data_IF_245990217093
#
_entry.id   IF_245990217093
#
_cell.length_a   1.000
_cell.length_b   1.000
_cell.length_c   1.000
_cell.angle_alpha   90.00
_cell.angle_beta   90.00
_cell.angle_gamma   90.00
#
_symmetry.space_group_name_H-M   'P 1'
#
loop_
_entity.id
_entity.type
_entity.pdbx_description
1 polymer ?
#
# COMPACT_ATOMS: atom_id res chain seq x y z
N UNK A 1 -16.70 3.38 -17.04
CA UNK A 1 -16.71 2.16 -16.32
C UNK A 1 -16.05 1.02 -17.53
N UNK A 2 -15.36 0.61 -17.18
CA UNK A 2 -14.43 -0.68 -17.80
C UNK A 2 -15.18 -2.22 -17.69
N UNK A 3 -15.84 -2.74 -18.75
CA UNK A 3 -16.10 -4.00 -18.69
C UNK A 3 -15.43 -5.32 -18.88
N UNK A 4 -16.05 -5.96 -18.09
CA UNK A 4 -15.12 -7.45 -17.19
C UNK A 4 -14.31 -7.70 -18.21
N UNK A 5 -14.80 -7.39 -19.68
CA UNK A 5 -13.85 -8.06 -20.92
C UNK A 5 -12.59 -7.46 -20.82
N UNK A 6 -12.52 -6.10 -20.81
CA UNK A 6 -11.68 -5.13 -20.45
C UNK A 6 -10.74 -5.31 -19.58
N UNK A 7 -10.85 -5.93 -18.54
CA UNK A 7 -10.43 -6.07 -17.61
C UNK A 7 -9.50 -7.33 -17.12
N UNK A 8 -10.43 -8.20 -18.13
CA UNK A 8 -9.64 -9.73 -18.62
C UNK A 8 -8.13 -9.48 -19.05
N UNK A 9 -8.77 -9.12 -20.11
CA UNK A 9 -7.54 -8.66 -21.22
C UNK A 9 -6.66 -7.60 -20.90
N UNK A 10 -6.83 -6.65 -19.78
CA UNK A 10 -5.73 -5.78 -19.04
C UNK A 10 -4.65 -6.64 -18.21
N UNK A 11 -5.51 -7.68 -17.70
CA UNK A 11 -4.68 -8.49 -16.63
C UNK A 11 -3.93 -9.37 -17.11
N UNK A 12 -4.49 -9.97 -18.24
CA UNK A 12 -3.68 -11.18 -19.36
C UNK A 12 -2.40 -10.48 -19.75
N UNK A 13 -2.80 -9.07 -20.54
CA UNK A 13 -1.59 -8.39 -21.25
C UNK A 13 -0.32 -8.10 -19.83
N UNK A 14 -0.45 -7.79 -18.84
CA UNK A 14 0.02 -8.10 -17.86
C UNK A 14 1.08 -8.74 -17.55
N UNK A 15 0.39 -9.76 -17.23
CA UNK A 15 0.95 -11.12 -16.80
C UNK A 15 1.99 -11.77 -18.38
N UNK A 16 1.47 -11.23 -19.39
CA UNK A 16 2.27 -11.70 -20.70
C UNK A 16 3.64 -10.62 -20.85
N UNK A 17 3.42 -9.07 -20.74
CA UNK A 17 4.34 -8.81 -20.21
C UNK A 17 5.35 -8.73 -19.61
N UNK A 18 4.95 -9.30 -18.62
CA UNK A 18 6.11 -9.05 -17.55
C UNK A 18 6.45 -11.14 -17.83
N UNK A 19 6.11 -11.77 -18.09
CA UNK A 19 6.51 -13.31 -18.72
C UNK A 19 7.74 -12.68 -19.48
N UNK A 20 7.61 -12.23 -21.03
CA UNK A 20 8.90 -11.70 -21.76
C UNK A 20 9.68 -10.61 -21.05
N UNK A 21 9.79 -10.19 -20.21
CA UNK A 21 10.62 -9.47 -19.61
C UNK A 21 11.74 -10.09 -19.40
N UNK A 22 13.61 -9.99 -19.85
CA UNK A 22 14.95 -11.02 -18.86
C UNK A 22 15.37 -9.79 -18.18
N UNK A 23 15.04 -8.91 -17.87
CA UNK A 23 15.90 -7.88 -16.88
C UNK A 23 14.91 -7.11 -16.26
N UNK A 24 14.72 -6.35 -14.63
CA UNK A 24 13.99 -6.06 -14.05
C UNK A 24 14.31 -4.64 -14.48
N UNK A 25 15.05 -3.62 -15.06
CA UNK A 25 15.29 -2.48 -15.35
C UNK A 25 14.17 -2.53 -16.74
N UNK A 26 13.91 -3.26 -17.49
CA UNK A 26 12.39 -2.89 -18.62
C UNK A 26 11.29 -2.91 -17.98
N UNK A 27 11.22 -3.34 -16.53
CA UNK A 27 9.85 -2.76 -15.88
C UNK A 27 9.23 -1.79 -15.24
N UNK A 28 10.37 -0.69 -15.50
CA UNK A 28 10.49 0.89 -14.96
C UNK A 28 11.92 1.57 -14.51
N UNK A 29 11.90 2.57 -14.03
CA UNK A 29 12.94 3.33 -13.06
C UNK A 29 12.03 2.83 -11.96
N UNK A 30 13.08 2.63 -10.78
CA UNK A 30 12.32 2.52 -9.47
C UNK A 30 13.58 3.48 -8.54
N UNK A 31 13.05 4.03 -7.24
CA UNK A 31 14.14 4.12 -6.41
C UNK A 31 14.45 2.96 -5.60
N UNK A 32 15.48 2.67 -5.38
CA UNK A 32 16.21 1.69 -4.64
C UNK A 32 15.96 2.07 -3.09
N UNK A 33 15.16 1.33 -1.94
CA UNK A 33 14.71 1.68 -0.61
C UNK A 33 16.04 0.88 0.20
N UNK A 34 15.78 1.72 1.40
CA UNK A 34 16.89 0.71 2.25
C UNK A 34 16.19 -0.58 2.51
N UNK A 35 16.08 -1.43 3.87
CA UNK A 35 15.94 -2.12 4.31
C UNK A 35 14.61 -2.18 4.95
N UNK A 36 14.89 -0.86 5.55
CA UNK A 36 13.44 -0.55 6.68
C UNK A 36 12.36 0.15 5.89
N UNK A 37 13.19 0.75 5.11
CA UNK A 37 11.90 1.42 4.25
C UNK A 37 11.09 0.46 3.60
N UNK A 38 11.71 -0.54 3.23
CA UNK A 38 11.09 -1.87 2.31
C UNK A 38 10.07 -2.80 3.39
N UNK A 39 10.36 -2.51 4.48
CA UNK A 39 9.69 -3.37 5.39
C UNK A 39 8.64 -2.46 6.08
N UNK A 40 8.97 -1.63 6.57
CA UNK A 40 8.24 -0.31 6.62
C UNK A 40 6.66 0.01 5.79
N UNK A 41 6.89 -0.15 3.95
CA UNK A 41 5.62 0.02 3.45
C UNK A 41 5.52 -1.81 2.87
N UNK A 42 5.98 -2.13 3.55
CA UNK A 42 5.60 -3.85 3.28
C UNK A 42 4.55 -3.91 4.18
N UNK A 43 4.73 -3.45 5.55
CA UNK A 43 3.59 -3.71 6.58
C UNK A 43 2.85 -2.98 6.16
N UNK A 44 2.74 -1.78 5.82
CA UNK A 44 1.53 -0.64 5.60
C UNK A 44 0.45 -1.98 4.27
N UNK A 45 1.27 -1.89 3.44
CA UNK A 45 1.13 -2.81 2.08
C UNK A 45 0.15 -4.10 2.63
N UNK A 46 0.39 -5.01 3.70
CA UNK A 46 -0.06 -5.81 4.12
C UNK A 46 -1.64 -5.62 5.17
N UNK A 47 -1.42 -4.42 5.56
CA UNK A 47 -2.47 -4.12 6.43
C UNK A 47 -3.61 -3.69 5.23
N UNK A 48 -3.15 -2.59 4.38
CA UNK A 48 -4.09 -2.20 3.47
C UNK A 48 -4.67 -4.03 2.94
N UNK A 49 -3.40 -4.41 2.38
CA UNK A 49 -4.10 -6.02 1.20
C UNK A 49 -5.32 -6.54 2.23
N UNK A 50 -5.27 -6.58 3.81
CA UNK A 50 -5.92 -7.22 4.42
C UNK A 50 -7.04 -6.92 4.40
N UNK A 51 -7.71 -5.42 4.35
CA UNK A 51 -8.64 -4.75 4.18
C UNK A 51 -9.83 -4.58 3.33
N UNK A 52 -8.39 -4.49 1.74
CA UNK A 52 -9.36 -4.47 0.79
C UNK A 52 -9.20 -6.00 0.05
N UNK A 53 -8.95 -6.72 0.59
CA UNK A 53 -8.54 -8.00 -0.14
C UNK A 53 -9.36 -9.07 0.21
N UNK A 54 -10.32 -9.28 -0.89
CA UNK A 54 -11.51 -10.70 -0.48
C UNK A 54 -12.89 -10.22 -1.02
N UNK A 55 -12.70 -8.97 -1.65
CA UNK A 55 -14.31 -8.56 -1.85
C UNK A 55 -14.18 -7.69 -3.84
N UNK A 56 -13.97 -8.93 -4.67
CA UNK A 56 -14.04 -8.50 -5.79
C UNK A 56 -15.89 -8.19 -6.33
N UNK A 57 -16.15 -7.48 -5.77
CA UNK A 57 -17.98 -7.49 -6.56
C UNK A 57 -18.55 -6.36 -5.32
N UNK A 58 -18.73 -5.65 -5.77
CA UNK A 58 -20.00 -4.70 -5.07
C UNK A 58 -19.41 -3.76 -4.20
N UNK A 59 -19.24 -2.29 -4.28
CA UNK A 59 -19.18 -1.18 -4.05
C UNK A 59 -18.27 -0.80 -2.43
N UNK A 60 -17.04 -0.32 -2.96
CA UNK A 60 -16.82 0.52 -2.02
C UNK A 60 -17.36 1.02 -0.29
N UNK A 61 -18.22 0.67 0.17
CA UNK A 61 -19.05 1.07 1.01
C UNK A 61 -17.79 1.75 2.06
N UNK A 62 -17.28 3.12 2.20
CA UNK A 62 -16.66 3.88 3.08
C UNK A 62 -18.25 3.75 3.58
N UNK A 63 -18.01 3.52 5.09
CA UNK A 63 -18.87 3.70 6.34
C UNK A 63 -17.69 3.85 7.23
N UNK A 64 -17.36 5.42 8.02
CA UNK A 64 -17.13 6.08 8.96
C UNK A 64 -16.24 5.20 9.74
N UNK A 65 -14.90 6.15 9.91
CA UNK A 65 -14.09 6.03 10.72
C UNK A 65 -12.80 6.74 9.52
N UNK A 66 -12.47 8.53 10.19
CA UNK A 66 -10.81 8.45 9.96
C UNK A 66 -10.43 7.84 11.02
N UNK A 67 -8.87 8.53 10.42
CA UNK A 67 -7.79 8.25 12.04
C UNK A 67 -7.36 6.66 12.39
N UNK A 68 -6.70 6.30 11.11
CA UNK A 68 -5.73 5.62 11.96
C UNK A 68 -4.28 5.15 11.53
N UNK A 69 -4.27 5.75 9.89
CA UNK A 69 -3.13 5.64 8.96
C UNK A 69 -2.64 6.73 8.88
N UNK A 70 -3.46 7.96 9.64
CA UNK A 70 -2.62 9.57 9.73
C UNK A 70 -1.69 9.34 10.97
N UNK A 71 -2.31 8.24 11.89
CA UNK A 71 -1.41 8.49 12.76
C UNK A 71 -0.14 7.61 13.35
N UNK A 72 -0.66 6.43 11.82
CA UNK A 72 0.49 5.42 11.87
C UNK A 72 1.79 5.86 10.75
N UNK A 73 1.55 6.49 10.07
CA UNK A 73 2.62 7.21 8.73
C UNK A 73 3.10 8.46 9.50
N UNK A 74 4.29 8.65 9.95
CA UNK A 74 4.73 9.82 10.37
C UNK A 74 5.26 10.85 9.40
N UNK A 75 4.81 12.57 10.16
CA UNK A 75 4.55 13.10 9.15
C UNK A 75 5.96 13.50 8.01
N UNK A 76 7.49 13.24 9.08
CA UNK A 76 8.55 13.40 8.91
C UNK A 76 8.91 11.58 9.01
N UNK A 77 10.06 11.24 8.00
CA UNK A 77 10.84 9.64 7.67
C UNK A 77 11.79 9.74 9.11
N UNK A 78 11.48 8.95 9.81
CA UNK A 78 12.50 8.63 11.42
C UNK A 78 12.79 7.06 11.14
N UNK A 79 13.74 6.52 11.42
CA UNK A 79 14.16 5.29 11.29
C UNK A 79 13.55 4.94 12.53
N UNK A 80 13.62 5.53 13.75
CA UNK A 80 13.21 4.61 15.11
C UNK A 80 11.77 4.71 14.96
N UNK A 81 11.15 5.59 14.65
CA UNK A 81 9.71 5.43 14.14
C UNK A 81 9.14 4.42 13.44
N UNK A 82 9.77 4.22 12.22
CA UNK A 82 9.59 3.90 11.44
C UNK A 82 10.14 1.79 12.01
N UNK A 83 10.48 1.79 12.30
CA UNK A 83 11.04 0.25 12.91
C UNK A 83 10.47 -0.02 14.02
N UNK A 84 9.89 1.14 14.91
CA UNK A 84 8.82 0.50 15.99
C UNK A 84 7.35 0.74 15.56
N UNK A 85 7.22 0.66 14.18
CA UNK A 85 5.65 0.99 13.74
C UNK A 85 6.07 -0.88 12.84
N UNK A 86 7.58 -0.82 12.32
CA UNK A 86 7.67 -2.53 11.44
C UNK A 86 7.29 -3.37 12.46
N UNK A 87 8.13 -3.03 14.01
CA UNK A 87 8.11 -3.96 15.05
C UNK A 87 6.60 -4.49 15.40
N UNK A 88 5.78 -2.96 15.96
CA UNK A 88 4.30 -3.07 16.41
C UNK A 88 3.00 -4.38 15.46
N UNK A 89 3.56 -3.75 14.28
CA UNK A 89 2.33 -4.13 13.03
C UNK A 89 3.00 -5.92 12.53
N UNK A 90 3.97 -6.20 12.91
CA UNK A 90 4.72 -7.01 12.90
C UNK A 90 4.16 -8.44 13.75
N UNK A 91 4.41 -7.92 15.21
CA UNK A 91 4.02 -8.80 16.36
C UNK A 91 2.74 -8.87 16.43
N UNK A 92 1.77 -7.97 15.83
CA UNK A 92 0.04 -7.83 16.02
C UNK A 92 -0.29 -9.12 14.83
N UNK A 93 0.70 -9.03 13.67
CA UNK A 93 0.26 -9.90 12.85
C UNK A 93 0.48 -11.73 13.15
N UNK A 94 1.67 -11.80 13.75
CA UNK A 94 2.09 -13.16 14.43
C UNK A 94 0.71 -13.43 15.25
N UNK A 95 0.03 -12.70 16.24
CA UNK A 95 -1.14 -13.05 16.99
C UNK A 95 -2.15 -12.83 16.32
N UNK A 96 -2.37 -12.74 14.95
CA UNK A 96 -3.76 -13.53 14.16
C UNK A 96 -4.19 -11.66 13.68
N UNK A 97 -3.97 -10.89 14.49
CA UNK A 97 -4.66 -9.53 13.95
C UNK A 97 -4.22 -9.02 12.80
N UNK A 98 -5.06 -8.98 11.91
CA UNK A 98 -5.14 -8.19 10.46
C UNK A 98 -6.18 -7.09 10.15
N UNK A 99 -5.86 -6.49 9.08
CA UNK A 99 -6.71 -5.08 8.75
C UNK A 99 -6.65 -4.25 9.37
N UNK A 100 -8.05 -3.90 9.69
CA UNK A 100 -8.24 -2.33 10.62
C UNK A 100 -8.00 -2.67 12.50
N UNK A 101 -8.51 -4.03 12.33
CA UNK A 101 -8.30 -4.41 13.88
C UNK A 101 -6.78 -4.53 14.84
N UNK A 102 -5.98 -4.64 13.44
CA UNK A 102 -4.37 -4.57 13.26
C UNK A 102 -3.62 -3.13 13.70
N UNK A 103 -4.36 -2.50 12.91
CA UNK A 103 -4.18 -0.75 13.26
C UNK A 103 -4.36 -0.26 14.06
N UNK A 104 -5.68 -0.33 14.84
CA UNK A 104 -6.19 0.48 15.74
C UNK A 104 -5.63 -0.24 17.04
N UNK A 105 -5.22 -1.44 17.22
CA UNK A 105 -4.33 -1.95 18.14
C UNK A 105 -2.88 -1.46 18.19
N UNK A 106 -2.24 -1.41 16.74
CA UNK A 106 -0.90 -0.62 16.73
C UNK A 106 -1.17 0.94 17.45
N UNK A 107 -2.21 1.63 16.70
CA UNK A 107 -2.42 2.75 17.36
C UNK A 107 -2.00 3.01 18.39
N UNK A 108 -2.85 2.50 19.19
CA UNK A 108 -3.24 2.13 20.88
C UNK A 108 -1.62 2.27 21.61
N UNK A 109 -1.03 0.91 21.09
CA UNK A 109 0.56 1.04 21.80
C UNK A 109 1.76 1.80 21.39
N UNK A 110 1.16 2.63 19.87
CA UNK A 110 2.38 3.66 19.20
C UNK A 110 2.24 4.56 20.05
N UNK A 111 0.96 5.28 20.47
CA UNK A 111 0.49 6.19 20.92
C UNK A 111 -0.52 6.29 21.94
N UNK A 112 -0.11 6.06 22.87
CA UNK A 112 -1.13 5.57 24.30
C UNK A 112 -1.61 6.66 24.86
N UNK A 113 -1.20 8.27 24.72
CA UNK A 113 -1.23 9.44 25.15
C UNK A 113 -2.39 10.44 24.53
N UNK A 114 -2.59 10.11 23.13
CA UNK A 114 -3.07 10.99 22.44
C UNK A 114 -4.32 10.30 22.92
N UNK A 115 -5.62 12.01 23.46
CA UNK A 115 -6.74 11.43 23.84
C UNK A 115 -8.00 10.98 23.09
N UNK A 116 -8.62 10.29 23.93
CA UNK A 116 -9.90 9.58 22.91
C UNK A 116 -10.55 10.10 22.30
N UNK A 117 -10.90 11.22 22.54
CA UNK A 117 -11.75 13.18 22.37
C UNK A 117 -10.98 13.34 21.43
N UNK A 118 -9.66 13.28 21.20
CA UNK A 118 -8.97 13.97 19.93
C UNK A 118 -8.64 12.81 18.68
N UNK A 119 -8.92 11.41 19.07
CA UNK A 119 -9.25 10.05 18.51
C UNK A 119 -10.53 9.92 17.48
N UNK A 120 -11.64 11.29 18.13
CA UNK A 120 -13.19 11.02 17.87
C UNK A 120 -13.24 12.26 16.76
N UNK A 121 -12.45 13.42 17.25
CA UNK A 121 -12.73 14.83 16.47
C UNK A 121 -11.98 14.70 15.50
N UNK A 122 -10.80 14.13 14.81
CA UNK A 122 -10.36 13.43 13.78
C UNK A 122 -11.15 12.75 13.46
N UNK A 123 -11.94 11.65 13.70
CA UNK A 123 -13.39 10.82 13.01
C UNK A 123 -14.34 12.18 12.01
N UNK A 124 -14.53 13.37 12.29
CA UNK A 124 -15.40 14.55 11.82
C UNK A 124 -15.17 14.81 10.57
N UNK A 125 -13.88 15.06 10.50
CA UNK A 125 -13.20 15.27 8.91
C UNK A 125 -13.21 14.30 7.78
N UNK A 126 -14.23 14.27 7.20
CA UNK A 126 -14.98 13.19 5.89
C UNK A 126 -14.31 12.62 5.26
N UNK A 127 -12.66 12.82 4.93
CA UNK A 127 -11.74 12.68 4.12
C UNK A 127 -10.66 11.98 4.14
N UNK A 128 -10.56 11.18 5.11
CA UNK A 128 -9.24 10.53 5.57
C UNK A 128 -9.36 9.01 5.70
N UNK A 129 -10.28 8.37 4.97
CA UNK A 129 -10.99 7.04 5.12
C UNK A 129 -9.38 6.06 3.95
N UNK A 130 -9.08 6.95 3.15
CA UNK A 130 -8.82 6.44 1.87
C UNK A 130 -6.96 6.27 2.09
N UNK A 131 -6.16 6.84 2.60
CA UNK A 131 -5.01 7.42 2.54
C UNK A 131 -4.30 6.49 1.42
N UNK A 132 -4.13 5.54 1.98
CA UNK A 132 -2.98 4.21 1.42
C UNK A 132 -3.99 3.75 -0.05
N UNK A 133 -4.93 3.45 -0.26
CA UNK A 133 -5.63 3.67 -1.07
C UNK A 133 -5.46 4.52 -2.16
N UNK A 134 -5.45 6.05 -1.82
CA UNK A 134 -5.13 7.27 -2.88
C UNK A 134 -3.86 7.23 -2.66
N UNK A 135 -2.87 6.84 -2.02
CA UNK A 135 -1.55 6.25 -2.38
C UNK A 135 -0.97 5.45 -3.45
N UNK A 136 -1.92 4.42 -2.92
CA UNK A 136 -1.94 2.78 -4.01
C UNK A 136 -2.32 3.33 -5.39
N UNK A 137 -3.44 4.43 -5.83
CA UNK A 137 -3.98 4.47 -6.85
C UNK A 137 -3.18 5.84 -7.62
N UNK A 138 -2.32 6.44 -6.57
CA UNK A 138 -1.67 7.55 -7.49
C UNK A 138 -0.19 7.30 -7.63
N UNK A 139 0.14 5.72 -6.97
CA UNK A 139 1.33 5.14 -7.40
C UNK A 139 1.94 5.44 -8.81
N UNK A 140 0.96 4.54 -9.53
CA UNK A 140 1.65 4.20 -11.10
C UNK A 140 -0.11 4.19 -11.70
N UNK A 141 0.14 4.09 -13.16
CA UNK A 141 -1.01 3.72 -14.28
C UNK A 141 -2.00 2.67 -13.91
N UNK A 142 -2.92 2.45 -13.84
CA UNK A 142 -3.35 1.18 -13.39
C UNK A 142 -3.83 -0.20 -14.65
N UNK A 143 -3.32 0.54 -15.78
CA UNK A 143 -3.04 -1.17 -16.88
C UNK A 143 -1.42 -0.87 -16.67
N UNK A 144 -0.66 -0.74 -16.20
CA UNK A 144 1.02 -1.09 -15.55
C UNK A 144 0.72 -2.30 -14.73
N UNK A 145 1.53 -3.28 -15.67
CA UNK A 145 1.96 -4.43 -15.37
C UNK A 145 2.30 -4.76 -13.62
N UNK A 146 3.29 -3.67 -13.40
CA UNK A 146 3.65 -3.62 -12.08
C UNK A 146 2.89 -3.79 -11.02
N UNK A 147 1.74 -2.21 -11.23
CA UNK A 147 0.74 -1.64 -10.48
C UNK A 147 -0.26 -2.99 -10.34
N UNK A 148 -0.63 -4.12 -11.38
CA UNK A 148 -1.81 -5.05 -12.02
C UNK A 148 -1.09 -5.85 -10.78
N UNK A 149 0.53 -6.74 -10.69
CA UNK A 149 0.75 -7.95 -10.05
C UNK A 149 1.28 -7.77 -8.42
N UNK A 150 1.64 -6.21 -8.84
CA UNK A 150 1.75 -5.71 -6.90
C UNK A 150 0.61 -5.58 -6.21
N UNK A 151 -0.46 -4.81 -6.60
CA UNK A 151 -1.81 -4.76 -5.95
C UNK A 151 -2.60 -6.22 -6.06
N UNK A 152 -2.08 -7.13 -6.88
CA UNK A 152 -2.96 -8.39 -6.86
C UNK A 152 -2.00 -9.89 -5.60
N UNK A 153 -0.67 -9.52 -5.69
CA UNK A 153 -0.19 -9.68 -4.30
C UNK A 153 -0.48 -9.39 -2.73
N UNK A 154 -0.74 -8.03 -2.47
CA UNK A 154 -1.21 -7.66 -1.63
C UNK A 154 -2.76 -8.16 -1.44
N UNK A 155 -3.23 -7.96 -2.22
CA UNK A 155 -4.80 -7.76 -2.20
C UNK A 155 -5.51 -9.40 -2.58
N UNK A 156 -4.48 -10.15 -2.69
CA UNK A 156 -5.41 -11.67 -2.69
C UNK A 156 -4.78 -12.45 -1.64
N UNK A 157 -5.63 -13.55 -1.46
CA UNK A 157 -5.63 -14.63 -0.37
C UNK A 157 -4.29 -15.82 -0.86
N UNK A 158 -3.36 -15.76 0.13
CA UNK A 158 -2.37 -16.77 0.09
C UNK A 158 -1.38 -16.51 -1.09
N UNK A 159 -1.48 -15.22 -1.69
CA UNK A 159 -0.45 -15.03 -2.79
C UNK A 159 0.92 -15.04 -2.10
N UNK A 160 1.54 -15.26 -2.43
CA UNK A 160 3.04 -15.98 -2.33
C UNK A 160 3.64 -15.77 -3.75
N UNK A 161 5.23 -15.23 -3.78
CA UNK A 161 5.89 -14.92 -4.89
C UNK A 161 6.32 -16.34 -5.87
N UNK A 162 6.02 -17.03 -5.20
CA UNK A 162 5.77 -18.73 -5.17
C UNK A 162 4.53 -19.14 -6.24
N UNK A 163 3.69 -18.80 -5.65
CA UNK A 163 2.11 -19.37 -6.21
C UNK A 163 2.28 -18.00 -7.09
N UNK A 164 1.96 -16.87 -7.03
CA UNK A 164 2.33 -16.09 -8.32
C UNK A 164 3.29 -16.85 -10.18
N UNK A 165 4.67 -16.68 -9.23
CA UNK A 165 5.58 -17.13 -10.28
C UNK A 165 4.73 -18.45 -11.10
N UNK A 166 4.32 -19.55 -9.99
CA UNK A 166 3.59 -20.67 -11.09
C UNK A 166 2.52 -20.23 -11.84
N UNK A 167 1.43 -19.43 -11.36
CA UNK A 167 0.42 -18.88 -12.26
C UNK A 167 1.27 -18.37 -13.51
N UNK A 168 2.11 -17.59 -13.05
CA UNK A 168 2.92 -16.80 -14.97
C UNK A 168 3.33 -18.39 -14.99
N UNK A 169 4.26 -19.13 -15.26
CA UNK A 169 5.02 -19.90 -15.61
C UNK A 169 3.92 -21.13 -16.35
N UNK A 170 3.26 -21.38 -15.47
CA UNK A 170 1.98 -22.46 -16.46
C UNK A 170 1.79 -21.92 -17.53
N UNK A 171 0.47 -20.52 -17.41
CA UNK A 171 0.36 -19.99 -18.16
C UNK A 171 0.34 -18.97 -19.38
N UNK A 172 1.52 -18.38 -19.18
CA UNK A 172 2.59 -17.37 -20.31
C UNK A 172 3.67 -17.66 -20.31
N UNK A 173 4.46 -18.33 -19.46
CA UNK A 173 6.02 -18.31 -19.54
C UNK A 173 6.42 -20.00 -19.83
N UNK A 174 5.94 -21.03 -20.29
CA UNK A 174 6.40 -22.11 -19.97
C UNK A 174 7.85 -23.04 -19.83
N UNK A 175 8.58 -21.55 -20.53
CA UNK A 175 9.90 -21.88 -21.18
C UNK A 175 10.74 -20.93 -20.02
N UNK A 176 10.25 -20.67 -18.75
CA UNK A 176 10.89 -19.68 -17.69
C UNK A 176 11.28 -21.02 -16.62
N UNK A 177 12.22 -21.37 -16.10
CA UNK A 177 12.60 -21.77 -14.95
C UNK A 177 11.77 -21.24 -13.52
N UNK A 178 11.70 -22.34 -12.55
CA UNK A 178 10.85 -21.78 -11.39
C UNK A 178 11.43 -20.08 -10.74
N UNK A 179 12.54 -20.52 -10.47
CA UNK A 179 13.35 -19.11 -9.76
C UNK A 179 13.15 -17.62 -11.10
N UNK A 180 13.34 -18.10 -12.39
CA UNK A 180 13.18 -16.91 -13.13
C UNK A 180 11.75 -16.25 -13.35
N UNK A 181 10.75 -17.22 -13.13
CA UNK A 181 9.13 -16.40 -12.85
C UNK A 181 9.19 -15.96 -11.74
N UNK A 182 9.53 -16.76 -10.34
CA UNK A 182 9.52 -16.00 -9.13
C UNK A 182 10.25 -14.69 -9.04
N UNK A 183 10.92 -14.49 -9.90
CA UNK A 183 12.37 -13.10 -9.70
C UNK A 183 11.21 -11.91 -10.33
N UNK A 184 10.80 -12.27 -11.70
CA UNK A 184 10.03 -11.37 -12.12
C UNK A 184 8.73 -11.23 -11.52
N UNK A 185 7.95 -11.83 -10.20
CA UNK A 185 7.28 -11.28 -9.45
C UNK A 185 7.95 -10.60 -8.43
N UNK A 186 9.00 -11.31 -8.28
CA UNK A 186 9.98 -10.50 -7.25
C UNK A 186 10.14 -8.74 -7.97
N UNK A 187 10.32 -8.59 -9.07
CA UNK A 187 10.71 -7.51 -9.30
C UNK A 187 9.24 -6.45 -9.56
N UNK A 188 8.44 -7.04 -9.64
CA UNK A 188 7.15 -6.31 -10.24
C UNK A 188 6.65 -5.56 -8.14
N UNK A 189 6.83 -6.84 -7.61
CA UNK A 189 6.39 -6.43 -6.12
C UNK A 189 7.41 -5.33 -5.47
N UNK A 190 8.93 -5.59 -6.13
CA UNK A 190 10.17 -4.19 -5.34
C UNK A 190 9.58 -3.06 -6.23
N UNK A 191 9.32 -2.99 -7.12
CA UNK A 191 8.53 -1.81 -8.10
C UNK A 191 7.45 -0.80 -7.72
N UNK A 192 6.51 -1.74 -7.38
CA UNK A 192 5.36 -1.70 -6.91
C UNK A 192 5.20 -0.66 -5.26
N UNK A 193 6.28 -1.66 -4.19
CA UNK A 193 6.53 -0.98 -3.00
C UNK A 193 7.47 0.35 -3.17
N UNK A 194 8.34 0.53 -3.58
CA UNK A 194 9.23 1.59 -4.48
C UNK A 194 8.09 2.74 -4.75
N UNK A 195 7.51 2.50 -5.75
CA UNK A 195 6.05 3.67 -6.14
C UNK A 195 5.19 3.92 -5.11
N UNK A 196 4.22 2.97 -4.54
CA UNK A 196 3.98 3.33 -3.13
C UNK A 196 4.25 4.38 -2.18
N UNK A 197 5.92 3.62 -1.76
CA UNK A 197 6.63 4.15 -0.64
C UNK A 197 6.19 5.74 -1.10
N UNK A 198 6.92 6.66 -2.35
CA UNK A 198 7.37 7.76 -2.79
C UNK A 198 5.99 8.32 -2.89
N UNK A 199 4.85 7.65 -3.16
CA UNK A 199 3.30 8.05 -3.45
C UNK A 199 2.99 8.55 -2.01
N UNK A 200 3.09 7.47 -0.93
CA UNK A 200 2.78 8.07 0.17
C UNK A 200 3.68 9.22 0.83
N UNK A 201 4.90 8.99 0.61
CA UNK A 201 5.94 10.34 0.83
C UNK A 201 4.94 11.65 0.57
N UNK A 202 4.96 11.68 -0.79
CA UNK A 202 4.25 12.84 -1.60
C UNK A 202 2.97 13.40 -0.98
N UNK A 203 2.17 12.55 -0.53
CA UNK A 203 0.97 12.39 0.43
C UNK A 203 1.00 13.52 1.65
N UNK A 204 2.27 12.48 2.17
CA UNK A 204 2.10 13.30 3.44
C UNK A 204 2.73 14.77 3.11
N UNK A 205 3.76 14.87 2.55
CA UNK A 205 4.45 16.43 2.25
C UNK A 205 3.27 17.69 1.95
N UNK A 206 2.37 17.32 0.84
CA UNK A 206 0.93 17.83 0.40
C UNK A 206 0.18 18.03 1.51
N UNK A 207 -0.32 17.09 1.81
CA UNK A 207 -0.89 17.51 3.94
C UNK A 207 -0.65 18.38 4.46
N UNK A 208 0.90 18.38 4.93
CA UNK A 208 1.92 19.30 5.63
C UNK A 208 1.75 21.09 5.40
N UNK A 209 1.62 20.88 4.39
CA UNK A 209 2.25 22.16 3.07
C UNK A 209 0.23 22.77 3.29
N UNK A 210 -0.59 22.22 3.27
CA UNK A 210 -2.01 22.52 3.67
C UNK A 210 -2.30 22.57 4.95
N UNK A 211 -2.23 22.10 5.84
CA UNK A 211 -2.04 22.00 7.74
C UNK A 211 -1.40 23.74 8.09
N UNK A 212 -0.18 24.20 7.45
CA UNK A 212 0.68 24.66 7.82
C UNK A 212 -0.01 26.34 6.87
N UNK A 213 -0.44 26.46 5.79
CA UNK A 213 -1.72 26.96 4.93
C UNK A 213 -2.99 27.32 6.00
N UNK A 214 -3.17 26.74 6.28
CA UNK A 214 -4.36 26.61 7.41
C UNK A 214 -4.40 27.20 8.48
N UNK A 215 -3.04 26.69 9.30
CA UNK A 215 -2.56 27.44 11.11
C UNK A 215 -2.42 28.85 10.31
N UNK A 216 -1.75 29.15 9.32
CA UNK A 216 -1.29 30.63 9.41
C UNK A 216 -2.59 31.15 9.15
N UNK A 217 -4.14 30.92 7.51
CA UNK A 217 -4.83 31.78 7.94
C UNK A 217 -5.33 31.94 9.31
N UNK A 218 -5.64 31.02 10.26
CA UNK A 218 -6.49 31.17 11.62
C UNK A 218 -5.57 31.88 12.75
N UNK A 219 -4.19 32.11 12.36
CA UNK A 219 -3.45 32.79 13.04
C UNK A 219 -3.52 34.21 12.57
N UNK A 220 -3.95 34.48 11.22
CA UNK A 220 -4.53 36.17 10.60
C UNK A 220 -5.56 36.28 10.92
N UNK A 221 -6.24 35.55 11.14
CA UNK A 221 -7.84 35.39 11.62
C UNK A 221 -8.33 36.01 13.20
N UNK A 222 -7.16 35.57 13.86
CA UNK A 222 -7.05 35.94 15.68
C UNK A 222 -6.46 37.06 15.92
N UNK A 223 -5.50 37.88 14.90
CA UNK A 223 -4.90 38.67 15.35
C UNK A 223 -5.63 39.65 14.61
#
# INVERSE_FOLDING_TARGET
MMTPKQKREIKHNAWATVAGVPRKKYLGKYQRLTRLQTLWITSLLNAWGDMYGGNTDGKLKCSGGSGVWGQIVPEQWDDESAARIVKVLGDLRKLGYRGEEQLKKATTILWPHRSLESMLVAADAGEECDFMEKAVLASMKHDNPVYIIGKLFYTGRNNTVSVLGRYMQNHYAPWLTRDQADDRVRWCIEIFNSAVFVAVRAANCIENEEKCKNSLKIARETA
#
